data_IF_277104123582
#
_entry.id   IF_277104123582
#
_cell.length_a   1.000
_cell.length_b   1.000
_cell.length_c   1.000
_cell.angle_alpha   90.00
_cell.angle_beta   90.00
_cell.angle_gamma   90.00
#
_symmetry.space_group_name_H-M   'P 1'
#
loop_
_entity.id
_entity.type
_entity.pdbx_description
1 polymer ?
#
# COMPACT_ATOMS: atom_id res chain seq x y z
N UNK A 1 0.46 4.14 -18.01
CA UNK A 1 -0.76 4.36 -17.13
C UNK A 1 -0.89 5.38 -16.53
N UNK A 2 -2.00 6.27 -16.80
CA UNK A 2 -2.57 7.12 -15.94
C UNK A 2 -2.24 7.36 -14.69
N UNK A 3 -1.65 8.57 -13.97
CA UNK A 3 -1.39 8.58 -12.60
C UNK A 3 -2.83 8.25 -11.68
N UNK A 4 -4.13 8.76 -12.36
CA UNK A 4 -4.83 8.52 -11.40
C UNK A 4 -5.25 6.79 -11.08
N UNK A 5 -4.89 5.62 -12.53
CA UNK A 5 -5.29 4.75 -12.49
C UNK A 5 -3.85 3.93 -11.43
N UNK A 6 -3.11 4.37 -11.36
CA UNK A 6 -1.99 3.99 -10.79
C UNK A 6 -2.55 4.17 -9.40
N UNK A 7 -2.77 5.14 -8.31
CA UNK A 7 -3.59 5.67 -7.23
C UNK A 7 -4.62 4.64 -6.76
N UNK A 8 -5.52 4.69 -8.03
CA UNK A 8 -6.86 3.98 -7.51
C UNK A 8 -6.41 2.42 -7.41
N UNK A 9 -5.63 1.77 -8.51
CA UNK A 9 -5.09 0.44 -7.73
C UNK A 9 -4.55 0.24 -6.76
N UNK A 10 -3.43 1.37 -6.28
CA UNK A 10 -2.98 1.19 -4.89
C UNK A 10 -3.34 1.36 -4.18
N UNK A 11 -4.99 1.90 -4.11
CA UNK A 11 -5.54 2.19 -2.68
C UNK A 11 -6.43 1.31 -2.46
N UNK A 12 -6.80 0.74 -3.94
CA UNK A 12 -7.81 -0.55 -3.88
C UNK A 12 -7.03 -2.55 -3.59
N UNK A 13 -5.71 -2.00 -4.17
CA UNK A 13 -5.23 -3.62 -3.92
C UNK A 13 -4.43 -3.23 -1.96
N UNK A 14 -3.94 -2.38 -2.02
CA UNK A 14 -3.13 -1.68 -0.41
C UNK A 14 -4.67 -2.05 0.96
N UNK A 15 -6.00 -2.07 0.27
CA UNK A 15 -7.04 -2.39 1.16
C UNK A 15 -7.59 -3.38 1.26
N UNK A 16 -8.07 -4.32 -0.18
CA UNK A 16 -7.91 -5.77 -0.14
C UNK A 16 -6.75 -6.34 0.63
N UNK A 17 -5.84 -5.69 0.04
CA UNK A 17 -4.83 -6.60 0.35
C UNK A 17 -4.75 -6.75 2.68
N UNK A 18 -4.83 -5.50 2.74
CA UNK A 18 -4.97 -5.35 4.28
C UNK A 18 -6.28 -6.24 5.02
N UNK A 19 -6.89 -6.05 4.75
CA UNK A 19 -8.36 -7.01 4.43
C UNK A 19 -8.21 -8.67 4.41
N UNK A 20 -7.34 -9.15 3.54
CA UNK A 20 -7.83 -10.15 3.29
C UNK A 20 -6.40 -11.23 3.99
N UNK A 21 -5.33 -9.86 4.13
CA UNK A 21 -3.88 -10.63 4.79
C UNK A 21 -4.40 -10.75 6.18
N UNK A 22 -5.22 -9.58 6.90
CA UNK A 22 -5.46 -9.84 8.28
C UNK A 22 -6.28 -10.76 8.47
N UNK A 23 -7.57 -11.03 8.01
CA UNK A 23 -8.71 -12.09 7.84
C UNK A 23 -8.04 -13.44 8.02
N UNK A 24 -7.39 -13.50 6.65
CA UNK A 24 -6.69 -14.55 6.76
C UNK A 24 -5.70 -15.26 8.09
N UNK A 25 -4.86 -14.25 8.00
CA UNK A 25 -3.73 -14.67 9.53
C UNK A 25 -4.25 -14.67 10.83
N UNK A 26 -5.26 -14.08 10.97
CA UNK A 26 -6.12 -13.63 12.31
C UNK A 26 -6.45 -15.22 12.40
N UNK A 27 -7.60 -16.01 11.27
CA UNK A 27 -8.12 -17.24 11.48
C UNK A 27 -7.16 -18.44 11.69
N UNK A 28 -6.35 -17.99 11.07
CA UNK A 28 -4.96 -19.11 10.72
C UNK A 28 -4.38 -19.15 12.62
N UNK A 29 -4.22 -17.47 13.19
CA UNK A 29 -3.50 -17.52 14.02
C UNK A 29 -4.62 -18.16 15.32
N UNK A 30 -5.83 -17.37 15.04
CA UNK A 30 -6.84 -18.27 16.28
C UNK A 30 -6.84 -19.75 16.12
N UNK A 31 -6.89 -20.64 14.72
CA UNK A 31 -6.91 -22.01 15.24
C UNK A 31 -5.21 -22.68 15.84
N UNK A 32 -4.39 -22.23 15.78
CA UNK A 32 -3.15 -22.03 16.04
C UNK A 32 -3.17 -21.70 17.95
N UNK A 33 -3.66 -20.68 18.15
CA UNK A 33 -3.15 -20.25 19.63
C UNK A 33 -4.41 -19.24 19.72
N UNK A 34 -5.65 -19.67 20.02
CA UNK A 34 -6.62 -18.82 20.35
C UNK A 34 -6.83 -17.33 20.21
N UNK A 35 -7.59 -16.71 21.33
CA UNK A 35 -7.55 -15.22 21.04
C UNK A 35 -5.90 -14.45 21.06
N UNK A 36 -4.62 -14.98 21.40
CA UNK A 36 -3.75 -14.20 21.55
C UNK A 36 -3.21 -14.79 19.49
N UNK A 37 -3.36 -16.08 19.58
CA UNK A 37 -2.94 -16.09 17.72
C UNK A 37 -3.90 -15.35 16.95
N UNK A 38 -5.68 -15.09 17.11
CA UNK A 38 -5.93 -14.19 16.51
C UNK A 38 -5.40 -12.93 16.24
N UNK A 39 -5.18 -12.05 17.75
CA UNK A 39 -4.66 -10.87 17.71
C UNK A 39 -3.18 -10.83 16.75
N UNK A 40 -2.49 -11.91 17.08
CA UNK A 40 -0.99 -11.62 16.45
C UNK A 40 -1.63 -11.96 15.30
N UNK A 41 -2.31 -12.67 14.37
CA UNK A 41 -2.71 -13.22 12.92
C UNK A 41 -3.22 -12.25 12.53
N UNK A 42 -4.31 -10.85 12.87
CA UNK A 42 -4.67 -9.67 12.47
C UNK A 42 -3.39 -8.79 12.35
N UNK A 43 -2.61 -8.39 13.29
CA UNK A 43 -1.53 -7.47 13.40
C UNK A 43 -0.94 -8.23 12.11
N UNK A 44 0.16 -9.20 11.89
CA UNK A 44 0.42 -9.79 10.96
C UNK A 44 0.13 -9.52 9.64
N UNK A 45 -1.13 -10.12 9.38
CA UNK A 45 -1.98 -10.59 8.14
C UNK A 45 -1.80 -9.24 7.71
N UNK A 46 -2.48 -8.11 8.26
CA UNK A 46 -2.40 -6.62 8.06
C UNK A 46 -1.13 -5.96 7.33
N UNK A 47 -0.05 -6.51 7.57
CA UNK A 47 1.57 -6.24 7.02
C UNK A 47 1.65 -6.67 6.26
N UNK A 48 1.42 -7.92 6.14
CA UNK A 48 1.86 -9.05 4.98
C UNK A 48 0.98 -8.58 3.60
N UNK A 49 -0.83 -8.61 4.15
CA UNK A 49 -1.53 -8.33 3.56
C UNK A 49 -1.10 -6.75 2.75
N UNK A 50 -0.74 -5.85 3.37
CA UNK A 50 -0.57 -4.57 2.66
C UNK A 50 1.02 -4.74 1.56
N UNK A 51 1.92 -5.66 1.96
CA UNK A 51 3.01 -5.21 1.32
C UNK A 51 2.68 -6.25 -0.31
N UNK A 52 1.68 -6.91 0.03
CA UNK A 52 1.59 -8.23 -0.71
C UNK A 52 0.17 -7.05 -1.96
N UNK A 53 -0.56 -6.48 -1.39
CA UNK A 53 -1.04 -5.47 -2.33
C UNK A 53 -0.26 -4.44 -2.98
N UNK A 54 0.93 -3.66 -2.48
CA UNK A 54 1.82 -3.27 -2.41
C UNK A 54 2.74 -3.34 -4.10
N UNK A 55 3.34 -5.03 -3.84
CA UNK A 55 3.65 -5.53 -5.00
C UNK A 55 2.87 -6.25 -6.15
N UNK A 56 1.34 -6.28 -5.35
CA UNK A 56 0.23 -6.74 -7.00
C UNK A 56 0.19 -5.23 -7.68
N UNK A 57 0.36 -4.18 -7.28
CA UNK A 57 0.13 -3.32 -8.41
C UNK A 57 1.07 -3.28 -9.05
N UNK A 58 1.71 -3.94 -9.07
CA UNK A 58 3.34 -4.31 -10.27
C UNK A 58 4.78 -3.54 -10.08
N UNK A 59 5.70 -4.07 -9.48
CA UNK A 59 6.98 -3.32 -9.71
C UNK A 59 6.62 -1.77 -8.94
N UNK A 60 7.80 -2.13 -8.11
CA UNK A 60 8.61 -0.71 -7.54
C UNK A 60 8.36 0.38 -8.51
N UNK A 61 8.99 0.46 -9.44
CA UNK A 61 9.18 0.74 -10.60
C UNK A 61 7.85 2.09 -10.76
N UNK A 62 6.40 1.52 -11.12
CA UNK A 62 5.14 2.77 -10.74
C UNK A 62 5.46 2.79 -9.58
N UNK A 63 5.88 3.10 -8.82
CA UNK A 63 6.21 3.88 -7.70
C UNK A 63 7.21 4.80 -7.67
N UNK A 64 8.19 4.43 -8.00
CA UNK A 64 9.29 5.20 -8.66
C UNK A 64 9.06 6.69 -9.58
N UNK A 65 8.07 5.95 -10.53
CA UNK A 65 7.62 7.11 -11.63
C UNK A 65 6.70 8.12 -11.11
N UNK A 66 5.66 7.84 -10.38
CA UNK A 66 5.15 8.49 -9.21
C UNK A 66 5.80 9.48 -8.17
N UNK A 67 6.68 8.97 -7.32
CA UNK A 67 7.55 9.65 -6.59
C UNK A 67 8.18 10.94 -7.33
N UNK A 68 8.87 10.31 -8.74
CA UNK A 68 9.52 11.14 -9.92
C UNK A 68 8.60 12.27 -10.29
N UNK A 69 7.59 12.23 -10.14
CA UNK A 69 5.96 13.05 -11.02
C UNK A 69 5.94 13.77 -10.03
N UNK A 70 5.69 13.55 -8.82
CA UNK A 70 5.43 14.43 -7.33
C UNK A 70 6.67 14.98 -6.89
N UNK A 71 7.86 14.87 -7.38
CA UNK A 71 9.58 15.61 -6.94
C UNK A 71 9.09 16.99 -8.02
N UNK A 72 8.99 16.47 -9.38
CA UNK A 72 8.86 17.69 -10.41
C UNK A 72 7.68 18.66 -10.27
N UNK A 73 6.51 18.38 -9.70
CA UNK A 73 5.65 18.91 -9.39
C UNK A 73 5.83 19.41 -8.17
N UNK A 74 6.33 19.44 -6.98
CA UNK A 74 6.96 20.12 -6.21
C UNK A 74 8.05 21.57 -6.88
N UNK A 75 9.04 20.70 -7.68
CA UNK A 75 10.34 21.90 -7.83
C UNK A 75 9.30 22.67 -9.10
N UNK A 76 8.55 22.40 -9.75
CA UNK A 76 7.82 23.32 -10.67
C UNK A 76 6.92 24.43 -10.06
N UNK A 77 6.40 24.60 -8.71
CA UNK A 77 5.72 25.32 -8.04
C UNK A 77 6.55 26.25 -7.25
N UNK A 78 8.29 25.73 -6.95
CA UNK A 78 8.69 26.53 -6.55
C UNK A 78 9.56 27.34 -6.93
N UNK A 79 9.47 27.15 -8.23
CA UNK A 79 10.40 28.57 -9.01
C UNK A 79 9.33 29.57 -9.45
N UNK A 80 7.99 28.74 -9.73
CA UNK A 80 6.77 30.12 -9.88
C UNK A 80 6.55 30.81 -9.09
N UNK A 81 6.91 30.11 -7.55
CA UNK A 81 6.54 31.37 -6.51
C UNK A 81 8.34 32.25 -6.69
N UNK A 82 9.21 31.61 -6.54
CA UNK A 82 9.94 32.58 -6.91
C UNK A 82 10.03 33.73 -8.36
N UNK A 83 9.64 33.25 -9.32
CA UNK A 83 9.12 34.38 -10.08
C UNK A 83 7.88 35.75 -10.00
N UNK A 84 7.43 35.54 -8.62
CA UNK A 84 6.83 36.69 -8.46
C UNK A 84 6.84 37.73 -7.67
#
# INVERSE_FOLDING_TARGET
MNSKNFFVRLLINGVLGLMIGAAVLSMIGYLLAGNEGLLNGAALGAIVGLLGGLTAVGNLEGFGWTMGTIRRYGEHRHKEDMSS
#
